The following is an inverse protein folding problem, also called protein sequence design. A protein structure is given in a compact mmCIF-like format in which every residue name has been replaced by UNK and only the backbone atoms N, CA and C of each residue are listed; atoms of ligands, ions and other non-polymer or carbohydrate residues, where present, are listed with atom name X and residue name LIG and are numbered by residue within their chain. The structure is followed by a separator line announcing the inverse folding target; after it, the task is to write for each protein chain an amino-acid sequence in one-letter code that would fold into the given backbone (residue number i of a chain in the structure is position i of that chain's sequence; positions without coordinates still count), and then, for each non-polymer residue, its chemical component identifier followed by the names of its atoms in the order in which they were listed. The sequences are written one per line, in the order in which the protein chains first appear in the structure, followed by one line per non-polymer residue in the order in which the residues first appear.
data_IF_642804442791
#
_entry.id   IF_642804442791
#
_cell.length_a   1.000
_cell.length_b   1.000
_cell.length_c   1.000
_cell.angle_alpha   90.00
_cell.angle_beta   90.00
_cell.angle_gamma   90.00
#
_symmetry.space_group_name_H-M   'P 1'
#
loop_
_entity.id
_entity.type
_entity.pdbx_description
1 polymer ?
#
# COMPACT_ATOMS: atom_id res chain seq x y z
N UNK A 1 6.69 -1.37 5.64
CA UNK A 1 6.34 0.52 5.87
C UNK A 1 5.02 0.77 6.05
N UNK A 2 4.34 1.33 6.71
CA UNK A 2 2.95 1.96 6.78
C UNK A 2 2.89 3.34 6.54
N UNK A 3 2.13 3.57 5.96
CA UNK A 3 1.27 4.99 5.34
C UNK A 3 0.01 5.14 5.81
N UNK A 4 -0.64 6.04 6.60
CA UNK A 4 -2.19 6.45 7.08
C UNK A 4 -2.71 7.18 5.85
N UNK A 5 -2.43 7.09 4.84
CA UNK A 5 -3.04 7.99 3.39
C UNK A 5 -2.39 7.46 2.30
N UNK A 6 -3.05 7.64 1.11
CA UNK A 6 -2.23 7.32 -0.20
C UNK A 6 -1.63 8.23 -0.32
N UNK A 7 -2.07 9.65 0.02
CA UNK A 7 -1.03 11.16 -0.23
C UNK A 7 0.26 10.59 0.47
N UNK A 8 0.44 9.96 1.54
CA UNK A 8 1.46 9.74 2.33
C UNK A 8 2.52 9.21 1.52
N UNK A 9 1.81 8.00 0.88
CA UNK A 9 2.48 6.92 0.11
C UNK A 9 3.32 7.46 -1.17
N UNK A 10 2.36 8.22 -1.88
CA UNK A 10 2.42 9.09 -2.98
C UNK A 10 3.94 9.94 -2.97
N UNK A 11 3.93 11.07 -1.92
CA UNK A 11 4.88 12.19 -1.46
C UNK A 11 6.21 11.18 -1.05
N UNK A 12 6.09 9.84 -0.01
CA UNK A 12 7.19 8.71 -0.05
C UNK A 12 7.33 8.67 -1.46
N UNK A 13 7.19 8.20 -2.34
CA UNK A 13 7.58 7.40 -3.52
C UNK A 13 8.39 8.24 -4.77
N UNK A 14 7.41 9.84 -4.59
CA UNK A 14 8.17 10.80 -4.84
C UNK A 14 9.52 10.90 -4.60
N UNK A 15 9.20 11.65 -3.56
CA UNK A 15 10.35 11.67 -2.70
C UNK A 15 11.87 11.26 -3.15
N UNK A 16 11.31 9.56 -2.84
CA UNK A 16 12.65 8.38 -3.01
C UNK A 16 12.91 8.42 -4.60
N UNK A 17 12.34 9.01 -5.35
CA UNK A 17 12.33 9.08 -6.87
C UNK A 17 12.11 7.22 -7.09
N UNK A 18 10.82 7.02 -6.90
CA UNK A 18 10.24 5.81 -7.27
C UNK A 18 8.53 5.77 -8.24
N UNK A 19 8.34 7.10 -7.38
CA UNK A 19 7.01 7.51 -8.28
C UNK A 19 7.24 7.19 -9.60
N UNK A 20 5.70 6.22 -10.55
CA UNK A 20 5.27 6.22 -12.14
C UNK A 20 4.43 6.17 -12.08
N UNK A 21 3.51 6.43 -13.33
CA UNK A 21 2.37 7.43 -13.18
C UNK A 21 1.09 5.21 -13.94
N UNK A 22 2.12 4.65 -14.07
CA UNK A 22 1.38 3.36 -14.36
C UNK A 22 1.04 2.29 -12.73
N UNK A 23 1.79 2.67 -11.70
CA UNK A 23 2.13 2.84 -10.61
C UNK A 23 0.41 3.08 -9.43
N UNK A 24 0.49 4.21 -10.53
CA UNK A 24 -1.06 4.88 -9.34
C UNK A 24 -2.36 3.79 -10.11
N UNK A 25 -2.05 3.54 -11.41
CA UNK A 25 -3.41 2.68 -11.64
C UNK A 25 -3.34 0.99 -11.12
N UNK A 26 -2.31 0.36 -10.58
CA UNK A 26 -2.30 -0.63 -10.15
C UNK A 26 -2.48 -0.92 -9.08
N UNK A 27 -2.29 0.36 -8.57
CA UNK A 27 -2.74 0.50 -6.11
C UNK A 27 -3.72 0.65 -6.63
N UNK A 28 -4.50 1.86 -6.93
CA UNK A 28 -5.79 1.46 -7.42
C UNK A 28 -6.77 0.92 -7.53
N UNK A 29 -6.22 -0.39 -8.57
CA UNK A 29 -6.83 -1.42 -8.76
C UNK A 29 -6.77 -2.49 -7.75
N UNK A 30 -5.38 -2.80 -7.00
CA UNK A 30 -5.32 -3.47 -5.79
C UNK A 30 -6.23 -3.00 -4.96
N UNK A 31 -6.19 -1.63 -3.97
CA UNK A 31 -6.92 -1.02 -3.18
C UNK A 31 -8.78 -1.49 -3.70
N UNK A 32 -8.95 -1.43 -4.92
CA UNK A 32 -10.70 -1.46 -4.85
C UNK A 32 -10.80 -2.96 -5.21
N UNK A 33 -10.10 -3.99 -5.06
CA UNK A 33 -9.93 -5.60 -5.03
C UNK A 33 -9.99 -5.83 -3.18
N UNK A 34 -9.35 -5.49 -2.50
CA UNK A 34 -8.92 -5.12 -1.20
C UNK A 34 -9.55 -4.14 -0.33
N UNK A 35 -10.78 -3.39 -0.86
CA UNK A 35 -10.91 -2.72 -0.03
C UNK A 35 -12.14 -2.40 1.33
N UNK A 36 -12.34 -4.06 0.90
CA UNK A 36 -13.22 -4.82 2.09
C UNK A 36 -12.30 -5.64 3.19
N UNK A 37 -11.20 -5.84 3.15
CA UNK A 37 -10.38 -6.60 3.62
C UNK A 37 -9.93 -5.53 5.06
N UNK A 38 -10.95 -6.12 5.88
CA UNK A 38 -11.37 -5.19 7.27
C UNK A 38 -10.15 -5.73 8.63
N UNK A 39 -9.69 -5.11 9.51
CA UNK A 39 -8.97 -5.25 10.35
C UNK A 39 -9.31 -4.79 11.89
N UNK A 40 -9.13 -5.49 12.78
CA UNK A 40 -9.77 -4.72 14.40
C UNK A 40 -8.21 -3.96 14.82
N UNK A 41 -7.00 -4.07 14.59
CA UNK A 41 -5.60 -2.79 14.69
C UNK A 41 -5.08 -2.58 13.58
N UNK A 42 -4.72 -1.21 13.35
CA UNK A 42 -4.23 -1.12 12.85
C UNK A 42 -2.52 -0.42 11.93
N UNK A 43 -2.16 -1.88 12.75
CA UNK A 43 -0.92 -2.08 12.80
C UNK A 43 -1.05 -3.71 12.31
N UNK A 44 -2.24 -4.50 11.93
CA UNK A 44 -2.24 -5.68 11.47
C UNK A 44 -1.71 -5.19 9.80
N UNK A 45 -0.92 -6.06 9.75
CA UNK A 45 0.05 -6.16 8.43
C UNK A 45 -0.93 -6.47 7.20
N UNK A 46 -0.88 -6.57 6.19
CA UNK A 46 -2.05 -7.07 4.96
C UNK A 46 -1.67 -8.67 4.62
N UNK A 47 -2.43 -9.43 4.53
CA UNK A 47 -1.86 -10.41 4.01
C UNK A 47 -1.95 -10.82 2.73
N UNK A 48 -2.30 -10.36 1.65
CA UNK A 48 -2.34 -10.14 0.41
C UNK A 48 -1.34 -9.09 -0.03
N UNK A 49 -0.32 -9.27 -0.22
CA UNK A 49 0.52 -8.11 -1.07
C UNK A 49 0.61 -8.67 -2.76
N UNK A 50 1.11 -7.58 -3.11
CA UNK A 50 1.74 -7.76 -4.75
C UNK A 50 2.41 -6.92 -5.16
N UNK A 51 3.41 -7.30 -5.94
CA UNK A 51 4.50 -6.90 -6.38
C UNK A 51 5.02 -5.77 -7.38
N UNK A 52 5.55 -4.51 -7.12
CA UNK A 52 5.61 -3.43 -7.61
C UNK A 52 7.45 -3.62 -7.55
N UNK A 53 7.45 -3.71 -9.44
CA UNK A 53 8.90 -3.26 -9.79
C UNK A 53 9.31 -2.15 -10.45
N UNK A 54 10.04 -1.40 -9.31
CA UNK A 54 9.93 0.33 -9.50
C UNK A 54 11.58 0.34 -9.38
N UNK A 55 12.12 1.04 -10.98
CA UNK A 55 13.39 1.56 -11.29
C UNK A 55 14.41 0.45 -10.92
N UNK A 56 14.02 -0.73 -11.20
CA UNK A 56 15.80 -1.74 -10.63
C UNK A 56 14.92 -2.98 -9.48
N UNK A 57 14.03 -2.11 -8.33
CA UNK A 57 13.94 -2.51 -7.00
C UNK A 57 12.48 -3.14 -7.28
N UNK A 58 12.31 -4.14 -6.07
CA UNK A 58 11.15 -5.00 -6.23
C UNK A 58 10.21 -4.45 -4.82
N UNK A 59 9.27 -3.64 -5.13
CA UNK A 59 8.53 -3.37 -3.57
C UNK A 59 6.83 -4.70 -3.68
N UNK A 60 6.87 -5.10 -1.91
CA UNK A 60 5.87 -5.79 -2.16
C UNK A 60 4.69 -4.84 -1.64
N UNK A 61 3.52 -4.65 -1.82
CA UNK A 61 2.68 -3.39 -1.53
C UNK A 61 1.28 -4.13 -1.17
N UNK A 62 0.77 -3.58 0.12
CA UNK A 62 -0.61 -4.46 0.16
C UNK A 62 -1.19 -3.18 1.19
N UNK A 63 -2.44 -3.32 1.26
CA UNK A 63 -3.58 -2.33 2.04
C UNK A 63 -4.42 -3.38 2.78
N UNK A 64 -4.77 -2.64 3.58
CA UNK A 64 -5.59 -2.93 4.84
C UNK A 64 -6.78 -1.53 5.61
N UNK A 65 -7.85 -1.97 5.73
CA UNK A 65 -8.97 -1.15 6.00
C UNK A 65 -9.77 -1.03 7.30
N UNK A 66 -9.96 -0.40 8.00
CA UNK A 66 -10.53 -0.28 9.41
C UNK A 66 -11.49 0.85 9.25
N UNK A 67 -12.98 -0.08 10.20
CA UNK A 67 -14.08 0.66 10.30
C UNK A 67 -14.17 1.32 11.85
N UNK A 68 -13.93 2.90 11.87
CA UNK A 68 -13.35 3.69 12.68
C UNK A 68 -14.57 3.94 13.61
N UNK A 69 -15.79 4.58 12.65
CA UNK A 69 -17.22 4.58 13.53
C UNK A 69 -18.22 5.08 12.48
N UNK A 70 -19.81 4.74 12.41
CA UNK A 70 -20.35 5.03 11.38
C UNK A 70 -20.41 5.05 10.24
N UNK A 71 -19.43 4.23 9.92
CA UNK A 71 -19.48 3.85 8.10
C UNK A 71 -17.86 4.32 7.84
N UNK A 72 -17.18 4.98 8.24
CA UNK A 72 -15.80 5.70 7.74
C UNK A 72 -14.82 4.30 7.98
N UNK A 73 -14.62 4.41 6.76
CA UNK A 73 -13.49 3.41 6.53
C UNK A 73 -12.55 3.93 6.40
N UNK A 74 -11.23 3.53 7.21
CA UNK A 74 -9.65 4.19 7.28
C UNK A 74 -9.05 3.22 6.31
N UNK A 75 -7.85 3.73 5.39
CA UNK A 75 -7.00 2.80 4.71
C UNK A 75 -5.91 3.16 5.16
N UNK A 76 -5.28 1.70 5.21
CA UNK A 76 -3.88 2.01 5.71
C UNK A 76 -3.01 1.13 4.76
N UNK A 77 -1.76 1.58 3.91
CA UNK A 77 -0.93 1.32 2.54
C UNK A 77 0.51 0.84 3.36
N UNK A 78 0.83 -0.16 2.73
CA UNK A 78 1.66 -0.55 3.22
C UNK A 78 2.72 -1.00 1.88
N UNK A 79 4.19 -1.14 2.39
CA UNK A 79 5.22 -0.79 1.55
C UNK A 79 6.36 -1.95 2.31
N UNK A 80 6.93 -3.09 1.33
CA UNK A 80 7.58 -3.80 1.52
C UNK A 80 9.03 -3.39 0.67
N UNK A 81 9.84 -2.99 0.85
CA UNK A 81 11.18 -3.48 0.30
C UNK A 81 11.82 -4.73 0.07
N UNK A 82 11.51 -5.51 -1.21
CA UNK A 82 11.61 -6.99 -1.12
C UNK A 82 13.49 -6.79 -1.53
N UNK A 83 14.47 -7.11 -0.48
CA UNK A 83 16.03 -7.02 -0.92
C UNK A 83 15.64 -8.67 -1.47
N UNK A 84 15.77 -8.73 -2.59
CA UNK A 84 16.38 -10.01 -3.11
C UNK A 84 17.56 -10.60 -3.00
N UNK A 85 17.87 -11.31 -1.35
CA UNK A 85 18.97 -11.83 -1.21
C UNK A 85 18.95 -12.85 -2.64
N UNK A 86 20.50 -12.97 -2.99
CA UNK A 86 21.25 -13.44 -3.77
C UNK A 86 21.37 -14.81 -3.70
#
# INVERSE_FOLDING_TARGET
MRFNSYRELVEYLSKENYYEDFLIKEIENFIYLNKDTFVDDENTEPTDLFDLKLKGKIFSFGVTSMNIRKGEIKYYYWLYETIKEQ
#
